data_IF_588778864458
#
_entry.id   IF_588778864458
#
_cell.length_a   1.000
_cell.length_b   1.000
_cell.length_c   1.000
_cell.angle_alpha   90.00
_cell.angle_beta   90.00
_cell.angle_gamma   90.00
#
_symmetry.space_group_name_H-M   'P 1'
#
loop_
_entity.id
_entity.type
_entity.pdbx_description
1 polymer ?
#
# COMPACT_ATOMS: atom_id res chain seq x y z
N UNK A 1 13.56 -0.67 12.86
CA UNK A 1 13.55 -1.20 11.41
C UNK A 1 12.40 -0.39 10.43
N UNK A 2 12.92 -0.49 9.40
CA UNK A 2 11.66 0.64 8.20
C UNK A 2 11.39 -0.08 7.57
N UNK A 3 10.09 0.36 6.87
CA UNK A 3 9.69 -0.51 5.75
C UNK A 3 10.34 -0.69 4.57
N UNK A 4 11.64 -0.28 4.56
CA UNK A 4 12.54 -0.01 3.41
C UNK A 4 13.75 -1.11 3.86
N UNK A 5 13.74 -1.15 5.01
CA UNK A 5 14.56 -2.36 5.60
C UNK A 5 14.05 -3.90 5.30
N UNK A 6 12.58 -3.83 5.57
CA UNK A 6 11.60 -5.29 5.11
C UNK A 6 11.84 -5.36 3.94
N UNK A 7 11.74 -4.65 3.64
CA UNK A 7 11.71 -4.71 1.36
C UNK A 7 13.28 -5.00 1.29
N UNK A 8 14.12 -4.49 1.77
CA UNK A 8 16.03 -5.03 0.98
C UNK A 8 15.55 -6.69 1.33
N UNK A 9 15.41 -6.71 2.49
CA UNK A 9 15.34 -8.27 3.35
C UNK A 9 14.78 -9.40 2.21
N UNK A 10 13.15 -8.62 1.90
CA UNK A 10 12.32 -9.67 1.33
C UNK A 10 13.07 -10.11 -0.35
N UNK A 11 14.10 -9.27 -0.86
CA UNK A 11 14.12 -9.98 -2.29
C UNK A 11 13.25 -9.30 -3.32
N UNK A 12 12.57 -8.29 -3.24
CA UNK A 12 12.00 -7.61 -3.91
C UNK A 12 12.86 -6.34 -4.75
N UNK A 13 13.01 -6.22 -5.72
CA UNK A 13 13.67 -4.78 -6.09
C UNK A 13 12.68 -3.71 -6.22
N UNK A 14 13.46 -2.61 -6.12
CA UNK A 14 12.44 -1.08 -6.56
C UNK A 14 12.82 -0.80 -7.66
N UNK A 15 12.14 -0.60 -8.75
CA UNK A 15 12.45 -0.15 -10.20
C UNK A 15 12.50 0.77 -10.26
N UNK A 16 11.08 1.62 -9.58
CA UNK A 16 11.00 2.97 -9.85
C UNK A 16 10.54 3.52 -8.60
N UNK A 17 10.75 4.69 -8.17
CA UNK A 17 9.90 5.31 -7.13
C UNK A 17 10.09 6.75 -7.16
N UNK A 18 8.31 7.63 -6.72
CA UNK A 18 8.02 8.74 -6.41
C UNK A 18 7.38 9.07 -4.96
N UNK A 19 7.79 10.55 -5.09
CA UNK A 19 7.40 11.02 -3.83
C UNK A 19 6.19 11.72 -4.50
N UNK A 20 4.81 11.54 -3.98
CA UNK A 20 3.47 12.25 -4.35
C UNK A 20 3.11 12.87 -3.03
N UNK A 21 2.31 14.23 -3.55
CA UNK A 21 0.98 14.32 -2.23
C UNK A 21 0.03 14.55 -3.17
N UNK A 22 -1.02 13.43 -3.07
CA UNK A 22 -2.50 13.19 -3.82
C UNK A 22 -3.71 14.52 -3.21
N UNK A 23 -3.92 15.25 -4.03
CA UNK A 23 -4.94 16.12 -3.93
C UNK A 23 -6.06 15.10 -3.23
N UNK A 24 -7.23 15.65 -3.05
CA UNK A 24 -8.53 14.92 -2.43
C UNK A 24 -9.08 14.22 -3.88
N UNK A 25 -9.28 15.25 -5.22
CA UNK A 25 -9.52 14.49 -6.40
C UNK A 25 -8.77 13.19 -6.87
N UNK A 26 -7.48 13.54 -6.33
CA UNK A 26 -6.81 12.19 -7.19
C UNK A 26 -6.40 11.24 -6.11
N UNK A 27 -6.97 11.30 -4.88
CA UNK A 27 -7.41 10.41 -3.80
C UNK A 27 -8.94 9.68 -4.10
N UNK A 28 -9.69 10.25 -4.96
CA UNK A 28 -11.22 10.07 -4.88
C UNK A 28 -11.28 9.15 -6.04
N UNK A 29 -10.20 9.94 -7.15
CA UNK A 29 -10.07 9.02 -8.24
C UNK A 29 -9.84 7.61 -8.11
N UNK A 30 -8.09 7.54 -7.68
CA UNK A 30 -7.56 6.12 -6.82
C UNK A 30 -8.35 5.16 -6.65
N UNK A 31 -8.93 5.76 -5.69
CA UNK A 31 -9.87 4.68 -4.80
C UNK A 31 -11.10 4.83 -5.24
N UNK A 32 -11.38 4.74 -6.61
CA UNK A 32 -13.30 5.12 -6.99
C UNK A 32 -13.81 3.37 -7.10
N UNK A 33 -13.25 2.40 -7.00
CA UNK A 33 -13.92 1.33 -6.79
C UNK A 33 -14.13 1.19 -5.54
N UNK A 34 -14.00 2.00 -4.82
CA UNK A 34 -14.66 2.06 -3.14
C UNK A 34 -15.25 3.02 -2.77
N UNK A 35 -15.95 3.73 -3.42
CA UNK A 35 -16.66 5.16 -3.47
C UNK A 35 -17.63 5.02 -2.72
N UNK A 36 -18.11 3.34 -2.93
CA UNK A 36 -19.51 3.01 -2.61
C UNK A 36 -19.54 2.23 -1.04
N UNK A 37 -17.86 2.25 -0.32
CA UNK A 37 -18.01 1.51 0.98
C UNK A 37 -17.77 2.81 1.90
N UNK A 38 -18.40 2.06 3.35
CA UNK A 38 -18.43 3.10 4.49
C UNK A 38 -17.21 3.69 4.67
N UNK A 39 -16.07 3.20 4.35
CA UNK A 39 -14.36 3.56 4.90
C UNK A 39 -13.84 4.60 3.71
N UNK A 40 -15.06 4.94 2.82
CA UNK A 40 -14.24 5.97 1.31
C UNK A 40 -13.69 7.18 1.56
N UNK A 41 -14.69 8.05 2.39
CA UNK A 41 -14.21 9.27 2.80
C UNK A 41 -13.09 9.31 3.71
N UNK A 42 -12.95 8.53 4.48
CA UNK A 42 -11.90 8.18 5.59
C UNK A 42 -10.55 8.07 4.66
N UNK A 43 -10.60 7.09 4.07
CA UNK A 43 -9.76 6.48 2.77
C UNK A 43 -8.80 7.43 2.24
N UNK A 44 -9.75 8.24 1.57
CA UNK A 44 -9.46 9.46 0.98
C UNK A 44 -8.74 10.50 1.81
N UNK A 45 -9.72 10.66 2.72
CA UNK A 45 -8.93 11.99 3.58
C UNK A 45 -7.86 11.34 4.22
N UNK A 46 -7.30 10.00 4.23
CA UNK A 46 -5.88 10.09 4.72
C UNK A 46 -5.10 10.26 3.95
N UNK A 47 -5.24 9.43 2.16
CA UNK A 47 -4.52 9.68 1.40
C UNK A 47 -3.83 11.01 0.81
N UNK A 48 -4.74 12.28 1.11
CA UNK A 48 -4.73 13.29 0.79
C UNK A 48 -3.82 13.99 1.58
N UNK A 49 -3.85 13.66 2.83
CA UNK A 49 -3.35 14.42 4.01
C UNK A 49 -1.89 14.69 4.28
N UNK A 50 -1.46 14.24 3.31
CA UNK A 50 0.44 14.41 3.75
C UNK A 50 0.78 13.25 2.44
N UNK A 51 2.53 13.31 2.22
CA UNK A 51 2.84 12.74 0.99
C UNK A 51 3.19 11.23 1.51
N UNK A 52 2.80 10.51 0.11
CA UNK A 52 2.74 9.42 0.25
C UNK A 52 4.10 8.92 -0.85
N UNK A 53 5.04 7.41 -0.54
CA UNK A 53 5.94 7.23 -1.20
C UNK A 53 5.19 6.15 -2.33
N UNK A 54 5.38 6.09 -3.15
CA UNK A 54 4.84 4.86 -4.81
C UNK A 54 6.27 4.18 -4.81
N UNK A 55 6.14 3.24 -4.92
CA UNK A 55 7.32 2.17 -5.43
C UNK A 55 6.64 1.57 -6.41
N UNK A 56 7.35 1.13 -7.86
CA UNK A 56 7.24 0.10 -8.27
C UNK A 56 8.17 -1.24 -7.98
N UNK A 57 7.61 -2.05 -7.39
CA UNK A 57 8.40 -3.28 -7.59
C UNK A 57 8.60 -4.46 -8.65
N UNK A 58 9.76 -5.05 -8.58
CA UNK A 58 10.05 -6.56 -9.58
C UNK A 58 10.84 -7.36 -8.37
N UNK A 59 10.16 -9.07 -9.22
CA UNK A 59 10.79 -9.52 -8.26
C UNK A 59 9.83 -11.01 -8.92
N UNK A 60 10.36 -12.23 -8.28
CA UNK A 60 9.82 -13.27 -9.00
C UNK A 60 8.39 -13.28 -7.82
N UNK A 61 6.83 -13.52 -8.47
CA UNK A 61 6.14 -13.66 -7.87
C UNK A 61 5.91 -12.31 -7.06
N UNK A 62 6.20 -11.24 -7.92
CA UNK A 62 6.41 -9.58 -6.65
C UNK A 62 4.89 -9.30 -6.22
N UNK A 63 3.42 -9.59 -6.67
CA UNK A 63 2.25 -9.31 -5.87
C UNK A 63 2.08 -9.87 -4.94
N UNK A 64 2.35 -11.33 -5.15
CA UNK A 64 2.40 -12.19 -3.46
C UNK A 64 2.57 -11.86 -2.55
N UNK A 65 4.06 -11.55 -3.27
CA UNK A 65 5.46 -11.55 -2.35
C UNK A 65 5.01 -10.13 -1.11
N UNK A 66 5.03 -9.11 -1.99
CA UNK A 66 4.40 -7.91 -1.35
C UNK A 66 3.21 -8.38 -0.51
N UNK A 67 2.13 -8.74 -0.88
CA UNK A 67 0.91 -8.90 0.26
C UNK A 67 1.53 -9.72 1.04
N UNK A 68 2.21 -10.34 1.54
CA UNK A 68 2.17 -11.83 2.28
C UNK A 68 3.71 -10.77 3.24
N UNK A 69 4.35 -9.82 2.61
CA UNK A 69 5.13 -8.55 3.51
C UNK A 69 4.60 -7.40 4.11
N UNK A 70 3.26 -6.94 3.21
CA UNK A 70 2.38 -6.15 3.96
C UNK A 70 1.76 -6.60 5.00
N UNK A 71 1.03 -8.45 5.06
CA UNK A 71 0.29 -8.91 5.65
C UNK A 71 -0.98 -8.28 5.52
N UNK A 72 -1.86 -8.98 6.72
CA UNK A 72 -3.51 -8.63 6.72
C UNK A 72 -3.59 -7.00 6.91
N UNK A 73 -5.14 -6.62 6.29
CA UNK A 73 -5.64 -5.57 6.18
C UNK A 73 -5.80 -5.37 8.29
N UNK A 74 -6.37 -6.09 8.81
CA UNK A 74 -7.17 -5.96 9.96
C UNK A 74 -5.55 -5.64 11.31
N UNK A 75 -5.55 -4.95 11.48
CA UNK A 75 -4.21 -4.77 11.78
C UNK A 75 -4.60 -4.76 13.13
N UNK A 76 -5.46 -5.14 14.11
CA UNK A 76 -5.54 -5.60 15.27
C UNK A 76 -5.68 -7.30 15.07
N UNK A 77 -6.14 -7.85 14.84
CA UNK A 77 -5.51 -9.46 14.57
C UNK A 77 -4.21 -9.86 14.01
N UNK A 78 -3.76 -8.95 13.07
CA UNK A 78 -2.44 -9.31 12.67
C UNK A 78 -1.17 -8.92 13.47
N UNK A 79 -1.38 -8.17 14.49
CA UNK A 79 -0.57 -8.18 15.70
C UNK A 79 0.01 -9.23 16.05
N UNK A 80 -1.23 -10.36 16.53
CA UNK A 80 -1.12 -11.60 17.01
C UNK A 80 -0.94 -12.75 16.38
N UNK A 81 -1.22 -12.51 14.69
CA UNK A 81 -1.34 -13.72 13.87
C UNK A 81 -0.21 -13.70 13.08
N UNK A 82 0.55 -12.30 13.19
CA UNK A 82 1.47 -12.30 11.85
C UNK A 82 2.47 -11.21 12.34
N UNK A 83 2.96 -11.07 13.14
CA UNK A 83 4.13 -9.93 14.41
C UNK A 83 4.87 -9.64 13.67
N UNK A 84 5.69 -10.04 12.53
CA UNK A 84 7.04 -9.76 11.68
C UNK A 84 6.78 -8.88 10.20
N UNK A 85 5.07 -8.98 10.14
CA UNK A 85 4.62 -7.71 8.71
C UNK A 85 4.73 -6.54 9.28
N UNK A 86 4.44 -6.26 7.68
CA UNK A 86 4.85 -4.25 8.05
C UNK A 86 3.23 -3.92 8.37
N UNK A 87 2.39 -4.30 8.72
CA UNK A 87 1.06 -3.46 9.09
C UNK A 87 1.19 -4.52 10.86
N UNK A 88 1.60 -5.24 11.44
CA UNK A 88 1.71 -5.57 12.46
C UNK A 88 3.08 -4.35 13.35
N UNK A 89 4.07 -3.97 12.53
CA UNK A 89 4.73 -3.03 13.15
C UNK A 89 4.60 -1.69 13.08
N UNK A 90 3.77 -1.27 11.92
CA UNK A 90 3.70 0.04 11.80
C UNK A 90 2.28 0.64 11.44
N UNK A 91 1.21 -0.73 11.33
CA UNK A 91 -0.54 -0.29 11.18
C UNK A 91 -0.66 0.23 12.37
N UNK A 92 -2.09 0.96 12.61
CA UNK A 92 -2.56 1.83 13.39
C UNK A 92 -4.08 1.18 13.75
N UNK A 93 -4.49 1.44 12.67
CA UNK A 93 -5.80 1.27 12.30
C UNK A 93 -6.08 0.07 11.10
N UNK A 94 -7.23 -0.37 11.03
CA UNK A 94 -7.42 -0.56 9.31
C UNK A 94 -7.32 -0.12 8.52
N UNK A 95 -7.93 1.11 8.32
CA UNK A 95 -7.50 2.06 7.23
C UNK A 95 -6.26 2.67 7.05
N UNK A 96 -5.67 3.42 8.68
CA UNK A 96 -3.68 3.66 8.25
C UNK A 96 -3.02 2.37 9.11
N UNK A 97 -2.73 1.66 7.97
CA UNK A 97 -2.42 0.17 8.12
C UNK A 97 -0.79 0.26 7.05
N UNK A 98 -0.32 1.53 7.24
CA UNK A 98 1.23 2.16 6.53
C UNK A 98 1.17 1.96 5.21
N UNK A 99 0.75 0.92 5.13
CA UNK A 99 1.07 0.18 3.07
C UNK A 99 -0.47 -0.30 2.65
N UNK A 100 0.10 0.34 0.71
CA UNK A 100 -0.93 -0.17 0.05
C UNK A 100 -0.04 -1.38 -0.67
N UNK A 101 -0.56 -2.12 -1.77
CA UNK A 101 -0.27 -2.79 -2.30
C UNK A 101 -1.59 -3.71 -3.41
N UNK A 102 -1.18 -3.18 -4.52
CA UNK A 102 -1.96 -4.17 -5.93
C UNK A 102 -2.27 -5.54 -5.27
N UNK A 103 -3.29 -6.23 -5.99
CA UNK A 103 -3.98 -7.54 -5.88
C UNK A 103 -4.08 -8.47 -6.82
N UNK A 104 -3.54 -7.76 -8.27
CA UNK A 104 -3.75 -8.69 -9.67
C UNK A 104 -2.67 -8.17 -10.52
N UNK A 105 -2.34 -8.08 -11.60
CA UNK A 105 -2.05 -7.41 -12.40
C UNK A 105 -2.66 -6.21 -13.22
N UNK A 106 -4.07 -6.79 -13.16
CA UNK A 106 -4.64 -5.75 -14.07
C UNK A 106 -4.59 -4.20 -12.91
N UNK A 107 -3.96 -4.75 -11.38
CA UNK A 107 -4.30 -3.38 -10.88
C UNK A 107 -3.40 -2.62 -10.94
N UNK A 108 -1.82 -3.44 -10.79
CA UNK A 108 -0.18 -2.98 -11.21
C UNK A 108 -0.78 -2.44 -12.94
N UNK A 109 -0.90 -2.48 -13.75
CA UNK A 109 -1.02 -1.93 -14.80
C UNK A 109 -1.59 -0.19 -14.57
N UNK A 110 -3.07 -0.33 -14.37
CA UNK A 110 -4.06 0.45 -14.18
C UNK A 110 -3.06 1.85 -12.63
N UNK A 111 -2.31 1.34 -11.75
CA UNK A 111 -1.89 1.90 -10.50
C UNK A 111 -0.46 2.42 -11.57
N UNK A 112 0.27 1.67 -11.86
CA UNK A 112 1.01 1.92 -12.37
C UNK A 112 1.34 3.25 -13.53
N UNK A 113 0.23 3.02 -14.57
CA UNK A 113 -0.03 3.89 -15.76
C UNK A 113 -0.79 5.47 -14.88
N UNK A 114 -1.48 5.07 -13.29
CA UNK A 114 -1.87 6.71 -12.67
C UNK A 114 -0.39 7.09 -12.23
N UNK A 115 0.51 6.59 -11.35
CA UNK A 115 1.32 7.34 -11.03
C UNK A 115 3.02 7.48 -11.95
N UNK A 116 3.57 6.72 -12.91
CA UNK A 116 4.47 6.45 -13.54
C UNK A 116 4.42 6.96 -15.13
N UNK A 117 2.68 6.66 -15.81
CA UNK A 117 2.40 7.01 -17.03
C UNK A 117 2.29 8.46 -17.43
#
# INVERSE_FOLDING_TARGET
>A
ETVYQLLAASGLKVVEKKRVQLSRAEAEQFYDEHRNKFFFRRLVSLMSSGPSEVLLLSGNDSIRHWRELMGPTKVLKTVYTHPECIRSRFGITDTRNAVHGSDSEASVAAEKKFFFG
#
